data_IF_514574233662
#
_entry.id   IF_514574233662
#
_cell.length_a   1.000
_cell.length_b   1.000
_cell.length_c   1.000
_cell.angle_alpha   90.00
_cell.angle_beta   90.00
_cell.angle_gamma   90.00
#
_symmetry.space_group_name_H-M   'P 1'
#
loop_
_entity.id
_entity.type
_entity.pdbx_description
1 polymer ?
#
# COMPACT_ATOMS: atom_id res chain seq x y z
N UNK A 1 29.06 -58.18 -52.65
CA UNK A 1 29.14 -57.38 -53.51
C UNK A 1 28.32 -56.54 -54.32
N UNK A 2 28.36 -55.50 -54.90
CA UNK A 2 27.59 -54.81 -55.49
C UNK A 2 25.80 -54.90 -55.50
N UNK A 3 25.11 -53.75 -55.61
CA UNK A 3 23.67 -53.97 -55.80
C UNK A 3 23.74 -52.19 -56.34
N UNK A 4 23.62 -51.97 -57.50
CA UNK A 4 23.74 -51.16 -58.30
C UNK A 4 22.01 -50.73 -58.90
N UNK A 5 21.92 -49.50 -59.13
CA UNK A 5 21.61 -49.15 -60.06
C UNK A 5 19.22 -48.97 -60.04
N UNK A 6 18.65 -48.06 -59.82
CA UNK A 6 17.60 -46.71 -60.16
C UNK A 6 17.19 -47.68 -61.98
N UNK A 7 15.82 -47.43 -61.33
CA UNK A 7 14.83 -47.35 -62.89
C UNK A 7 13.86 -47.14 -62.38
N UNK A 8 12.59 -46.15 -62.16
CA UNK A 8 11.77 -45.34 -62.88
C UNK A 8 10.73 -46.07 -63.15
N UNK A 9 9.25 -46.00 -62.77
CA UNK A 9 8.36 -45.73 -63.52
C UNK A 9 7.69 -44.93 -63.14
N UNK A 10 7.39 -43.56 -64.26
CA UNK A 10 6.19 -43.14 -63.93
C UNK A 10 4.79 -43.53 -64.88
N UNK A 11 3.67 -43.09 -63.82
CA UNK A 11 2.10 -43.46 -64.49
C UNK A 11 0.97 -42.72 -63.28
N UNK A 12 0.01 -42.31 -63.34
CA UNK A 12 -0.39 -41.33 -64.40
C UNK A 12 -1.13 -40.10 -63.09
N UNK A 13 -1.64 -39.59 -63.88
CA UNK A 13 -2.53 -38.25 -62.84
C UNK A 13 -3.95 -38.83 -62.33
N UNK A 14 -4.07 -38.06 -61.44
CA UNK A 14 -5.03 -37.56 -59.99
C UNK A 14 -5.00 -36.06 -59.85
N UNK A 15 -5.63 -35.33 -60.64
CA UNK A 15 -6.47 -34.02 -60.53
C UNK A 15 -7.22 -34.10 -59.31
N UNK A 16 -7.06 -33.54 -58.38
CA UNK A 16 -8.10 -33.28 -57.09
C UNK A 16 -8.14 -31.69 -57.12
N UNK A 17 -8.36 -31.33 -57.17
CA UNK A 17 -9.05 -29.59 -57.57
C UNK A 17 -9.72 -29.62 -56.03
N UNK A 18 -9.03 -28.41 -54.75
CA UNK A 18 -9.80 -28.30 -54.07
C UNK A 18 -10.60 -27.11 -54.47
N UNK A 19 -12.26 -26.79 -54.48
CA UNK A 19 -12.71 -25.72 -54.53
C UNK A 19 -12.56 -24.28 -53.80
N UNK A 20 -12.98 -23.40 -54.64
CA UNK A 20 -13.09 -21.80 -54.45
C UNK A 20 -13.53 -21.72 -52.75
N UNK A 21 -13.37 -20.65 -52.17
CA UNK A 21 -13.91 -19.71 -52.00
C UNK A 21 -14.51 -19.55 -49.94
N UNK A 22 -13.38 -19.58 -49.38
CA UNK A 22 -13.28 -18.77 -48.00
C UNK A 22 -12.89 -17.19 -48.28
N UNK A 23 -14.03 -16.39 -48.29
CA UNK A 23 -14.44 -15.11 -48.31
C UNK A 23 -13.06 -14.59 -47.39
N UNK A 24 -11.84 -14.45 -47.50
CA UNK A 24 -11.12 -13.37 -46.36
C UNK A 24 -11.84 -12.18 -46.36
N UNK A 25 -12.68 -11.88 -45.17
CA UNK A 25 -12.87 -11.07 -44.34
C UNK A 25 -11.73 -10.43 -44.08
N UNK A 26 -11.35 -9.35 -44.43
CA UNK A 26 -10.13 -8.36 -43.92
C UNK A 26 -10.53 -8.42 -42.55
N UNK A 27 -9.38 -8.46 -42.38
CA UNK A 27 -9.26 -8.79 -40.42
C UNK A 27 -9.48 -7.56 -40.29
N UNK A 28 -10.41 -6.88 -39.53
CA UNK A 28 -10.48 -5.52 -39.13
C UNK A 28 -9.68 -5.02 -38.32
N UNK A 29 -8.57 -4.15 -38.54
CA UNK A 29 -7.33 -3.56 -38.39
C UNK A 29 -8.24 -3.66 -36.45
N UNK A 30 -7.27 -3.83 -35.45
CA UNK A 30 -7.28 -4.11 -34.09
C UNK A 30 -7.64 -2.44 -33.89
N UNK A 31 -8.70 -1.83 -33.59
CA UNK A 31 -9.12 -0.33 -33.20
C UNK A 31 -8.28 0.04 -32.28
N UNK A 32 -7.26 0.95 -32.28
CA UNK A 32 -6.18 1.71 -31.09
C UNK A 32 -6.93 1.76 -29.80
N UNK A 33 -6.25 0.84 -28.67
CA UNK A 33 -6.47 0.69 -27.22
C UNK A 33 -7.19 2.29 -26.77
N UNK A 34 -7.85 2.44 -26.22
CA UNK A 34 -7.99 4.23 -25.65
C UNK A 34 -6.72 4.19 -24.82
N UNK A 35 -6.24 5.15 -24.97
CA UNK A 35 -5.17 5.72 -24.40
C UNK A 35 -5.44 6.57 -23.32
N UNK A 36 -5.62 6.18 -22.21
CA UNK A 36 -5.92 7.27 -20.67
C UNK A 36 -4.94 7.53 -20.06
N UNK A 37 -4.98 8.78 -19.14
CA UNK A 37 -3.83 9.19 -18.57
C UNK A 37 -3.74 8.84 -17.55
N UNK A 38 -2.41 9.03 -16.69
CA UNK A 38 -1.61 7.81 -15.87
C UNK A 38 -2.74 8.07 -15.00
N UNK A 39 -3.09 9.08 -14.16
CA UNK A 39 -3.61 9.63 -12.76
C UNK A 39 -4.78 9.12 -12.50
N UNK A 40 -5.81 9.25 -13.98
CA UNK A 40 -6.96 8.06 -14.11
C UNK A 40 -6.64 6.96 -13.94
N UNK A 41 -6.10 6.13 -14.32
CA UNK A 41 -5.92 4.96 -14.39
C UNK A 41 -5.13 4.49 -12.49
N UNK A 42 -5.28 5.73 -11.94
CA UNK A 42 -4.24 5.08 -10.58
C UNK A 42 -5.54 5.83 -9.22
N UNK A 43 -6.85 6.99 -9.85
CA UNK A 43 -7.40 7.25 -8.94
C UNK A 43 -7.97 6.28 -7.81
N UNK A 44 -8.21 5.26 -7.90
CA UNK A 44 -8.40 4.36 -6.78
C UNK A 44 -7.11 3.70 -5.94
N UNK A 45 -6.06 4.00 -5.94
CA UNK A 45 -4.86 4.12 -5.54
C UNK A 45 -4.60 5.01 -4.72
N UNK A 46 -4.43 6.45 -5.54
CA UNK A 46 -3.95 7.63 -4.86
C UNK A 46 -5.15 8.51 -4.16
N UNK A 47 -6.99 8.65 -4.38
CA UNK A 47 -7.71 9.25 -3.41
C UNK A 47 -7.70 8.22 -2.07
N UNK A 48 -7.01 7.18 -1.65
CA UNK A 48 -7.16 6.87 -0.23
C UNK A 48 -5.81 7.82 0.40
N UNK A 49 -5.25 7.90 -0.02
CA UNK A 49 -4.21 8.77 0.26
C UNK A 49 -4.14 10.43 0.72
N UNK A 50 -5.56 10.95 -0.60
CA UNK A 50 -5.77 12.10 -0.68
C UNK A 50 -6.75 11.99 0.88
N UNK A 51 -7.73 11.18 1.41
CA UNK A 51 -8.46 10.84 2.09
C UNK A 51 -7.66 11.28 3.45
N UNK A 52 -6.77 10.25 3.98
CA UNK A 52 -6.17 10.21 4.97
C UNK A 52 -5.37 12.07 4.98
N UNK A 53 -4.54 12.27 3.84
CA UNK A 53 -4.11 13.63 4.24
C UNK A 53 -5.32 14.65 4.81
N UNK A 54 -6.03 14.95 4.28
CA UNK A 54 -7.32 15.46 4.75
C UNK A 54 -7.95 15.05 6.19
N UNK A 55 -8.34 13.92 6.65
CA UNK A 55 -8.10 14.17 8.02
C UNK A 55 -6.82 14.06 8.96
N UNK A 56 -5.58 14.13 8.27
CA UNK A 56 -4.69 14.88 9.16
C UNK A 56 -4.59 15.95 9.37
N UNK A 57 -5.10 16.66 8.30
CA UNK A 57 -5.26 18.46 8.17
C UNK A 57 -6.44 18.93 9.16
N UNK A 58 -7.18 18.59 9.10
CA UNK A 58 -8.71 18.77 9.54
C UNK A 58 -8.68 18.44 10.73
N UNK A 59 -8.29 17.34 11.21
CA UNK A 59 -8.26 16.35 12.41
C UNK A 59 -9.81 15.64 12.18
N UNK A 60 -10.06 14.83 13.58
CA UNK A 60 -11.32 14.80 13.67
C UNK A 60 -12.24 14.86 14.29
N UNK A 61 -13.66 14.87 13.63
CA UNK A 61 -14.75 15.81 14.60
C UNK A 61 -14.97 14.90 15.72
N UNK A 62 -14.75 14.34 16.02
CA UNK A 62 -15.79 13.44 17.51
C UNK A 62 -14.90 12.81 18.33
N UNK A 63 -15.18 13.16 19.27
CA UNK A 63 -14.51 13.29 20.65
C UNK A 63 -13.77 11.57 20.82
N UNK A 64 -14.86 10.34 20.64
CA UNK A 64 -14.80 9.25 20.85
C UNK A 64 -14.05 8.68 19.74
N UNK A 65 -12.80 7.57 19.77
CA UNK A 65 -12.02 6.69 19.33
C UNK A 65 -12.87 6.11 17.96
N UNK A 66 -14.09 5.65 18.91
CA UNK A 66 -15.03 4.86 18.20
C UNK A 66 -15.51 5.32 16.82
N UNK A 67 -16.56 6.80 17.31
CA UNK A 67 -16.98 7.25 16.00
C UNK A 67 -15.64 7.53 15.25
N UNK A 68 -14.58 8.14 16.04
CA UNK A 68 -13.50 8.25 14.43
C UNK A 68 -12.77 7.24 13.61
N UNK A 69 -13.00 5.72 13.80
CA UNK A 69 -12.17 5.01 13.41
C UNK A 69 -13.88 4.06 12.71
N UNK A 70 -15.19 4.70 12.49
CA UNK A 70 -16.05 4.32 12.12
C UNK A 70 -16.40 5.67 10.59
N UNK A 71 -15.76 7.03 11.28
CA UNK A 71 -15.75 8.07 10.41
C UNK A 71 -14.76 7.79 9.11
N UNK A 72 -13.60 7.43 10.02
CA UNK A 72 -12.07 7.10 8.33
C UNK A 72 -12.41 5.69 7.84
N UNK A 73 -13.78 4.55 8.44
CA UNK A 73 -13.88 3.64 7.52
C UNK A 73 -15.10 3.85 6.65
N UNK A 74 -15.89 4.91 6.97
CA UNK A 74 -17.38 5.22 6.15
C UNK A 74 -16.38 6.40 5.03
N UNK A 75 -15.70 6.86 5.33
CA UNK A 75 -15.28 7.82 3.98
C UNK A 75 -14.38 7.25 3.09
N UNK A 76 -13.95 5.59 2.83
CA UNK A 76 -13.90 4.99 1.82
C UNK A 76 -15.04 4.76 1.07
N UNK A 77 -16.59 5.16 1.22
CA UNK A 77 -17.34 5.29 0.51
C UNK A 77 -17.27 6.74 -0.51
N UNK A 78 -17.30 8.31 0.21
CA UNK A 78 -17.05 9.04 -0.57
C UNK A 78 -15.83 8.92 -1.55
N UNK A 79 -14.65 7.97 -0.76
CA UNK A 79 -13.51 7.84 -1.55
C UNK A 79 -13.53 7.29 -2.60
N UNK A 80 -14.42 6.21 -2.65
CA UNK A 80 -14.48 5.08 -3.68
C UNK A 80 -15.69 5.66 -4.74
N UNK A 81 -16.80 6.53 -4.39
CA UNK A 81 -17.40 7.36 -5.45
C UNK A 81 -16.70 8.19 -6.19
N UNK A 82 -15.77 9.33 -5.72
CA UNK A 82 -14.90 9.75 -6.20
C UNK A 82 -13.86 9.68 -7.16
N UNK A 83 -13.07 8.59 -7.02
CA UNK A 83 -12.29 7.80 -7.76
C UNK A 83 -13.02 7.06 -8.86
N UNK A 84 -14.02 6.32 -8.56
CA UNK A 84 -15.31 5.62 -9.61
C UNK A 84 -14.89 7.09 -10.79
N UNK A 85 -15.42 8.03 -10.68
CA UNK A 85 -16.04 9.40 -11.49
C UNK A 85 -14.88 9.43 -12.53
N UNK A 86 -13.37 9.11 -12.15
CA UNK A 86 -12.43 9.70 -12.77
C UNK A 86 -11.39 8.37 -13.24
N UNK A 87 -11.83 7.14 -12.90
CA UNK A 87 -11.24 5.63 -13.32
C UNK A 87 -11.88 5.65 -14.83
N UNK A 88 -11.20 4.87 -15.45
CA UNK A 88 -11.86 4.31 -17.01
C UNK A 88 -12.69 3.01 -16.91
N UNK A 89 -14.03 3.18 -17.10
CA UNK A 89 -14.28 1.55 -17.11
C UNK A 89 -14.18 0.77 -17.67
N UNK A 90 -14.11 1.09 -19.12
CA UNK A 90 -13.58 0.01 -20.11
C UNK A 90 -12.01 -0.24 -20.52
N UNK A 91 -11.17 -0.78 -19.43
CA UNK A 91 -9.49 -0.69 -19.19
C UNK A 91 -9.52 -2.47 -19.28
N UNK A 92 -8.58 -2.59 -20.75
CA UNK A 92 -8.42 -4.01 -20.90
C UNK A 92 -7.84 -4.52 -19.69
N UNK A 93 -7.69 -6.37 -19.89
CA UNK A 93 -6.89 -7.15 -18.71
C UNK A 93 -5.59 -6.80 -19.04
N UNK A 94 -4.82 -6.81 -17.66
CA UNK A 94 -3.21 -6.53 -17.47
C UNK A 94 -2.86 -7.51 -18.40
N UNK A 95 -1.28 -6.84 -19.01
CA UNK A 95 -0.68 -7.57 -19.64
C UNK A 95 0.61 -8.12 -18.96
N UNK A 96 0.80 -9.26 -19.17
CA UNK A 96 1.66 -9.99 -18.31
C UNK A 96 2.74 -8.69 -17.13
N UNK A 97 3.66 -8.05 -18.34
CA UNK A 97 4.55 -6.98 -17.74
C UNK A 97 3.72 -5.95 -16.36
N UNK A 98 2.24 -5.64 -16.61
CA UNK A 98 1.36 -4.89 -15.40
C UNK A 98 0.99 -6.20 -15.01
N UNK A 99 1.06 -7.42 -14.88
CA UNK A 99 0.82 -8.60 -13.77
C UNK A 99 1.72 -8.86 -13.08
N UNK A 100 2.92 -8.23 -13.44
CA UNK A 100 4.30 -8.20 -12.33
C UNK A 100 3.89 -7.71 -10.71
N UNK A 101 4.09 -8.27 -9.73
CA UNK A 101 3.44 -7.53 -8.31
C UNK A 101 4.56 -6.43 -7.94
N UNK A 102 4.00 -5.88 -7.62
CA UNK A 102 4.31 -4.18 -6.63
C UNK A 102 6.38 -4.65 -6.67
N UNK A 103 5.88 -5.15 -5.67
CA UNK A 103 7.34 -5.28 -4.67
C UNK A 103 8.78 -6.07 -5.69
N UNK A 104 8.16 -6.65 -6.78
CA UNK A 104 9.10 -7.49 -7.62
C UNK A 104 9.13 -6.31 -9.05
N UNK A 105 8.77 -5.05 -9.40
CA UNK A 105 8.81 -4.13 -10.17
C UNK A 105 9.98 -3.06 -9.80
N UNK A 106 10.35 -3.10 -8.64
CA UNK A 106 11.75 -2.23 -8.06
C UNK A 106 12.45 -2.66 -6.74
N UNK A 107 13.47 -3.03 -6.74
CA UNK A 107 14.00 -3.67 -5.35
C UNK A 107 13.49 -2.26 -4.65
N UNK A 108 13.58 -1.09 -4.89
CA UNK A 108 13.21 0.19 -4.28
C UNK A 108 12.28 0.11 -3.76
N UNK A 109 10.96 -0.43 -4.30
CA UNK A 109 9.54 -1.28 -4.08
C UNK A 109 9.97 -2.12 -2.62
N UNK A 110 10.66 -3.25 -2.89
CA UNK A 110 10.89 -4.26 -2.12
C UNK A 110 11.46 -3.62 -0.51
N UNK A 111 12.36 -2.33 -0.64
CA UNK A 111 12.72 -2.08 0.34
C UNK A 111 11.46 -1.19 1.20
N UNK A 112 11.05 -0.49 -0.12
CA UNK A 112 9.91 0.25 0.96
C UNK A 112 9.22 -0.23 1.74
N UNK A 113 8.56 -1.24 1.11
CA UNK A 113 7.71 -2.42 1.69
C UNK A 113 8.14 -2.88 3.50
N UNK A 114 9.65 -3.23 3.00
CA UNK A 114 10.36 -3.66 4.28
C UNK A 114 10.33 -2.75 5.48
N UNK A 115 10.80 -1.48 4.81
CA UNK A 115 10.84 -0.31 5.66
C UNK A 115 9.56 0.00 6.80
N UNK A 116 8.69 -0.44 6.05
CA UNK A 116 7.18 -0.12 6.96
C UNK A 116 6.33 -1.23 7.51
N UNK A 117 7.28 -2.66 6.99
CA UNK A 117 6.95 -3.57 8.05
C UNK A 117 7.67 -3.46 9.60
N UNK A 118 9.11 -3.45 9.15
CA UNK A 118 9.41 -3.03 10.78
C UNK A 118 8.66 -1.77 11.80
N UNK A 119 8.17 -0.58 10.56
CA UNK A 119 7.71 0.79 11.71
C UNK A 119 6.39 -0.22 12.30
N UNK A 120 5.44 -0.99 11.48
CA UNK A 120 4.74 -1.47 12.59
C UNK A 120 4.80 -2.34 13.34
N UNK A 121 5.42 -3.32 13.39
CA UNK A 121 6.15 -3.76 14.56
C UNK A 121 6.82 -3.22 16.01
N UNK A 122 6.93 -2.02 15.16
CA UNK A 122 8.06 -0.92 16.70
C UNK A 122 9.33 -1.43 17.26
N UNK A 123 9.59 -2.11 15.78
CA UNK A 123 11.12 -2.25 16.60
C UNK A 123 12.15 -1.32 15.74
N UNK A 124 12.81 -0.13 16.52
CA UNK A 124 13.66 0.53 16.35
C UNK A 124 14.51 0.30 15.01
N UNK A 125 14.76 1.35 14.00
CA UNK A 125 15.50 1.09 12.87
C UNK A 125 17.06 0.76 12.72
N UNK A 126 17.44 -0.59 12.44
CA UNK A 126 18.91 -0.91 12.85
C UNK A 126 19.05 -1.29 10.79
N UNK A 127 20.22 -0.93 10.36
CA UNK A 127 20.39 -1.42 9.10
C UNK A 127 20.91 -2.60 8.56
N UNK A 128 21.52 -3.00 9.97
CA UNK A 128 21.97 -4.72 9.67
C UNK A 128 20.79 -5.44 9.49
N UNK A 129 19.97 -5.33 10.33
CA UNK A 129 19.31 -6.16 10.43
C UNK A 129 17.79 -5.82 9.20
N UNK A 130 18.02 -4.76 8.38
CA UNK A 130 17.38 -4.24 7.53
C UNK A 130 17.78 -4.98 6.47
N UNK A 131 19.00 -4.86 6.16
CA UNK A 131 19.78 -5.50 5.35
C UNK A 131 19.67 -7.29 5.40
N UNK A 132 19.56 -7.92 6.39
CA UNK A 132 19.21 -9.35 6.45
C UNK A 132 18.21 -9.32 5.62
N UNK A 133 17.26 -8.55 6.72
CA UNK A 133 15.91 -8.53 5.92
C UNK A 133 15.47 -8.67 4.71
N UNK A 134 16.06 -7.66 4.23
CA UNK A 134 16.30 -7.48 2.32
C UNK A 134 16.75 -8.65 1.66
N UNK A 135 17.87 -8.88 1.96
CA UNK A 135 18.55 -10.49 1.62
C UNK A 135 17.98 -11.84 1.67
N UNK A 136 16.94 -11.86 2.58
CA UNK A 136 16.45 -13.18 3.39
C UNK A 136 15.24 -12.70 2.49
N UNK A 137 14.55 -11.89 2.25
CA UNK A 137 13.65 -11.71 0.92
C UNK A 137 14.00 -12.71 -0.57
N UNK A 138 15.07 -12.44 -0.76
CA UNK A 138 14.82 -13.21 -2.30
C UNK A 138 15.44 -14.44 -1.81
N UNK A 139 15.66 -15.20 -0.54
CA UNK A 139 15.79 -16.40 -1.02
C UNK A 139 14.29 -17.12 0.05
N UNK A 140 13.73 -15.88 0.63
CA UNK A 140 12.20 -16.63 1.15
C UNK A 140 11.40 -16.81 -0.20
N UNK A 141 11.67 -15.77 -1.81
CA UNK A 141 11.26 -16.17 -2.75
C UNK A 141 11.12 -17.05 -3.57
N UNK A 142 12.13 -17.65 -3.07
CA UNK A 142 12.65 -19.45 -3.93
C UNK A 142 11.87 -20.40 -2.69
N UNK A 143 12.43 -20.68 -1.69
CA UNK A 143 11.77 -21.23 -0.73
C UNK A 143 10.26 -21.20 -0.16
N UNK A 144 9.45 -20.25 -0.33
CA UNK A 144 8.29 -20.35 0.66
C UNK A 144 6.98 -19.87 -0.59
N UNK A 145 6.34 -21.21 -0.98
CA UNK A 145 5.19 -20.71 -1.94
C UNK A 145 5.69 -19.86 -2.99
N UNK A 146 6.32 -19.04 -3.03
CA UNK A 146 6.08 -17.72 -3.94
C UNK A 146 6.20 -18.05 -5.30
N UNK A 147 5.33 -17.89 -6.45
CA UNK A 147 5.52 -18.13 -7.57
C UNK A 147 6.56 -17.24 -8.30
N UNK A 148 6.99 -18.32 -9.65
CA UNK A 148 8.01 -17.71 -10.19
C UNK A 148 7.84 -16.46 -10.81
N UNK A 149 8.43 -15.51 -11.44
CA UNK A 149 8.09 -14.57 -12.42
C UNK A 149 7.07 -14.79 -13.95
N UNK A 150 6.06 -14.82 -14.23
CA UNK A 150 5.54 -15.06 -15.33
C UNK A 150 3.95 -15.63 -15.18
N UNK A 151 4.21 -16.49 -14.07
CA UNK A 151 3.27 -17.00 -13.70
C UNK A 151 1.65 -16.67 -13.45
N UNK A 152 0.52 -17.50 -13.92
CA UNK A 152 -0.43 -16.55 -14.23
C UNK A 152 -0.80 -16.35 -12.61
N UNK A 153 -1.21 -15.06 -12.19
CA UNK A 153 -1.58 -14.37 -10.64
C UNK A 153 -2.44 -15.53 -9.97
N UNK A 154 -2.13 -15.80 -8.39
CA UNK A 154 -3.45 -16.43 -7.86
C UNK A 154 -4.49 -15.23 -7.31
N UNK A 155 -5.50 -15.69 -7.31
CA UNK A 155 -6.42 -14.29 -6.39
C UNK A 155 -5.73 -13.75 -5.38
N UNK A 156 -5.07 -14.48 -4.54
CA UNK A 156 -4.44 -13.55 -3.10
C UNK A 156 -3.59 -14.50 -3.15
N UNK A 157 -2.14 -13.46 -2.31
CA UNK A 157 -0.94 -14.32 -2.26
C UNK A 157 -0.95 -14.15 -0.67
N UNK A 158 -1.63 -12.96 -0.22
CA UNK A 158 -1.72 -12.70 1.42
C UNK A 158 -2.79 -13.89 2.03
N UNK A 159 -3.44 -14.42 1.53
CA UNK A 159 -4.07 -15.82 2.35
C UNK A 159 -3.31 -17.15 2.19
N UNK A 160 -2.19 -17.48 1.20
CA UNK A 160 -1.71 -18.57 0.93
C UNK A 160 -0.77 -18.44 2.18
N UNK A 161 0.30 -17.15 2.49
CA UNK A 161 1.00 -17.08 3.49
C UNK A 161 0.56 -17.34 4.50
N UNK A 162 -0.78 -16.60 5.35
CA UNK A 162 -1.84 -16.42 6.03
C UNK A 162 -1.98 -18.23 6.57
N UNK A 163 -2.45 -19.14 5.63
CA UNK A 163 -2.49 -20.42 5.66
C UNK A 163 -1.25 -21.09 6.38
N UNK A 164 0.52 -20.78 5.76
CA UNK A 164 1.44 -20.98 6.17
C UNK A 164 1.72 -20.40 7.59
N UNK A 165 0.88 -19.50 7.97
CA UNK A 165 1.05 -19.02 9.66
C UNK A 165 0.37 -19.92 10.65
N UNK A 166 -0.52 -19.99 10.00
CA UNK A 166 -1.48 -21.20 10.59
C UNK A 166 -1.10 -22.45 10.92
N UNK A 167 -0.58 -23.11 9.56
CA UNK A 167 0.17 -24.37 9.98
C UNK A 167 1.56 -24.57 10.58
N UNK A 168 2.47 -23.49 10.56
CA UNK A 168 3.73 -23.19 10.99
C UNK A 168 3.24 -23.02 12.92
N UNK A 169 1.83 -22.09 12.88
CA UNK A 169 1.82 -21.70 14.68
C UNK A 169 1.30 -23.53 15.02
N UNK A 170 0.22 -24.29 14.59
CA UNK A 170 0.16 -25.70 14.45
C UNK A 170 1.33 -26.78 15.16
N UNK A 171 2.50 -26.28 14.00
CA UNK A 171 3.68 -26.94 13.89
C UNK A 171 4.33 -27.02 15.37
N UNK A 172 4.16 -25.15 15.81
CA UNK A 172 5.28 -24.97 16.94
C UNK A 172 4.67 -25.69 18.04
N UNK A 173 3.48 -26.23 18.20
CA UNK A 173 2.57 -26.64 19.11
C UNK A 173 3.17 -28.26 19.52
N UNK A 174 3.30 -28.78 18.40
CA UNK A 174 3.63 -30.12 18.59
C UNK A 174 4.82 -30.80 18.21
N UNK A 175 5.48 -29.81 18.07
CA UNK A 175 7.14 -29.75 17.21
C UNK A 175 7.93 -29.76 18.42
N UNK A 176 8.96 -31.18 18.81
CA UNK A 176 9.72 -30.86 19.93
C UNK A 176 10.88 -29.79 20.00
N UNK A 177 11.21 -29.63 20.74
CA UNK A 177 12.07 -28.07 21.72
C UNK A 177 12.99 -28.34 20.59
N UNK A 178 14.27 -28.84 20.35
CA UNK A 178 15.05 -28.94 19.11
C UNK A 178 14.62 -28.42 17.62
N UNK A 179 13.59 -28.53 17.28
CA UNK A 179 12.97 -27.74 16.49
C UNK A 179 12.42 -26.46 16.25
N UNK A 180 11.78 -26.04 17.44
CA UNK A 180 11.22 -24.75 17.73
C UNK A 180 12.74 -23.67 17.64
N UNK A 181 13.84 -23.64 17.58
CA UNK A 181 14.46 -22.42 17.11
C UNK A 181 13.79 -22.36 15.48
N UNK A 182 14.09 -23.35 14.77
CA UNK A 182 13.95 -23.50 13.28
C UNK A 182 12.45 -22.77 12.79
N UNK A 183 11.68 -23.41 13.75
CA UNK A 183 10.16 -22.87 13.36
C UNK A 183 9.89 -21.68 13.45
N UNK A 184 10.49 -20.64 14.86
CA UNK A 184 10.51 -19.40 15.17
C UNK A 184 11.39 -18.26 13.97
N UNK A 185 12.38 -19.38 13.19
CA UNK A 185 13.33 -18.36 12.09
C UNK A 185 11.99 -18.50 10.95
N UNK A 186 11.20 -19.93 10.65
CA UNK A 186 10.63 -19.99 9.80
C UNK A 186 9.07 -18.42 9.78
N UNK A 187 9.32 -18.94 11.39
CA UNK A 187 7.49 -18.09 11.20
C UNK A 187 7.74 -16.39 11.17
N UNK A 188 9.09 -16.44 11.65
CA UNK A 188 9.40 -14.41 11.59
C UNK A 188 9.88 -14.99 9.62
N UNK A 189 10.22 -15.34 8.95
CA UNK A 189 9.93 -15.56 7.15
C UNK A 189 8.32 -15.14 6.94
N UNK A 190 7.84 -15.96 7.26
CA UNK A 190 6.44 -16.23 6.58
C UNK A 190 5.58 -15.00 7.18
N UNK A 191 5.99 -14.26 8.36
CA UNK A 191 5.26 -13.41 8.51
C UNK A 191 5.65 -12.13 7.52
N UNK A 192 6.86 -11.86 7.55
CA UNK A 192 7.23 -10.80 6.37
C UNK A 192 6.65 -11.30 4.94
N UNK A 193 6.84 -12.44 4.37
CA UNK A 193 6.20 -12.58 3.35
C UNK A 193 4.65 -12.55 3.09
N UNK A 194 3.90 -12.85 3.69
CA UNK A 194 2.45 -12.42 4.25
C UNK A 194 2.55 -10.58 4.40
N UNK A 195 3.21 -10.22 5.21
CA UNK A 195 3.02 -8.55 4.76
C UNK A 195 3.64 -7.68 3.48
N UNK A 196 4.64 -8.63 2.66
CA UNK A 196 4.78 -8.31 1.16
C UNK A 196 3.58 -8.52 0.31
N UNK A 197 3.01 -9.77 0.48
CA UNK A 197 1.73 -10.31 -0.18
C UNK A 197 0.71 -9.47 0.06
N UNK A 198 0.37 -8.65 1.62
CA UNK A 198 -0.68 -8.13 1.64
C UNK A 198 -0.47 -7.01 1.03
N UNK A 199 0.16 -6.14 1.08
CA UNK A 199 0.72 -4.93 0.58
C UNK A 199 0.68 -4.95 -1.58
N UNK A 200 1.39 -5.98 -1.83
CA UNK A 200 0.79 -6.92 -2.99
C UNK A 200 -0.58 -6.23 -3.67
N UNK A 201 -1.25 -7.51 -2.51
CA UNK A 201 -2.68 -7.60 -3.20
C UNK A 201 -3.31 -6.69 -3.18
N UNK A 202 -3.31 -5.56 -1.39
CA UNK A 202 -3.65 -4.43 -1.81
C UNK A 202 -3.87 -3.43 -2.88
N UNK A 203 -2.36 -3.11 -3.74
CA UNK A 203 -1.88 -2.35 -4.54
C UNK A 203 -2.63 -2.72 -5.81
N UNK A 204 -2.48 -4.02 -6.14
CA UNK A 204 -3.06 -4.98 -7.48
C UNK A 204 -4.41 -4.84 -6.95
N UNK A 205 -5.83 -4.81 -6.32
CA UNK A 205 -6.72 -4.57 -5.86
C UNK A 205 -7.11 -2.56 -6.27
N UNK A 206 -6.11 -2.09 -5.89
CA UNK A 206 -6.43 -0.96 -5.74
C UNK A 206 -5.79 -0.03 -7.47
N UNK A 207 -5.32 -0.49 -7.93
CA UNK A 207 -4.55 -0.29 -9.10
C UNK A 207 -5.13 -0.48 -10.09
N UNK A 208 -6.05 -1.82 -9.83
CA UNK A 208 -6.72 -2.49 -10.99
C UNK A 208 -7.87 -3.25 -10.93
N UNK A 209 -8.85 -1.79 -10.34
CA UNK A 209 -10.23 -2.69 -9.54
C UNK A 209 -10.64 -3.28 -10.58
N UNK A 210 -11.62 -4.64 -10.46
CA UNK A 210 -12.59 -5.42 -10.96
C UNK A 210 -14.12 -4.47 -11.09
N UNK A 211 -14.43 -3.89 -11.10
CA UNK A 211 -15.69 -3.10 -11.29
C UNK A 211 -16.64 -3.40 -11.80
N UNK A 212 -16.58 -4.77 -13.04
CA UNK A 212 -17.53 -5.43 -13.65
C UNK A 212 -18.18 -6.09 -12.75
N UNK A 213 -17.63 -6.49 -11.56
CA UNK A 213 -18.22 -7.88 -10.83
C UNK A 213 -18.55 -7.05 -9.53
N UNK A 214 -20.17 -7.40 -8.57
CA UNK A 214 -20.48 -6.66 -7.47
C UNK A 214 -19.36 -7.20 -6.10
N UNK A 215 -18.79 -8.48 -6.36
CA UNK A 215 -17.71 -9.04 -5.53
C UNK A 215 -16.45 -7.94 -5.96
N UNK A 216 -16.06 -7.60 -7.00
CA UNK A 216 -14.83 -6.77 -6.85
C UNK A 216 -15.28 -5.20 -6.73
N UNK A 217 -16.51 -4.88 -6.65
CA UNK A 217 -16.90 -3.61 -6.24
C UNK A 217 -16.38 -3.70 -4.61
N UNK A 218 -17.19 -4.45 -3.88
CA UNK A 218 -16.84 -4.58 -2.39
C UNK A 218 -15.68 -4.51 -2.14
N UNK A 219 -14.98 -5.41 -2.59
CA UNK A 219 -13.49 -5.84 -2.24
C UNK A 219 -12.64 -4.46 -2.20
N UNK A 220 -13.26 -3.99 -3.25
CA UNK A 220 -12.08 -2.27 -3.52
C UNK A 220 -12.51 -1.50 -2.30
N UNK A 221 -13.84 -1.37 -2.10
CA UNK A 221 -14.35 -0.20 -0.95
C UNK A 221 -13.69 -1.07 0.32
N UNK A 222 -13.60 -2.34 0.92
CA UNK A 222 -13.24 -2.73 1.69
C UNK A 222 -11.51 -2.23 1.85
N UNK A 223 -10.86 -2.78 0.69
CA UNK A 223 -9.68 -2.37 0.68
C UNK A 223 -8.99 -0.76 0.86
N UNK A 224 -10.21 0.11 -0.16
CA UNK A 224 -9.68 1.39 0.86
C UNK A 224 -9.78 1.78 2.11
N UNK A 225 -11.16 1.23 2.73
CA UNK A 225 -11.44 1.27 4.10
C UNK A 225 -9.96 0.90 4.83
N UNK A 226 -9.73 -0.61 4.20
CA UNK A 226 -8.13 -0.84 5.42
C UNK A 226 -7.37 0.17 5.36
N UNK A 227 -6.98 0.15 3.81
CA UNK A 227 -5.86 1.51 3.51
C UNK A 227 -5.86 2.92 4.34
N UNK A 228 -6.93 3.47 4.45
CA UNK A 228 -7.54 4.80 5.42
C UNK A 228 -7.11 4.63 6.60
N UNK A 229 -7.62 3.61 6.67
CA UNK A 229 -7.41 3.13 8.65
C UNK A 229 -5.93 3.19 8.91
N UNK A 230 -5.28 2.21 8.23
CA UNK A 230 -3.79 1.62 8.13
C UNK A 230 -3.19 2.53 8.28
N UNK A 231 -3.46 3.45 7.07
CA UNK A 231 -2.12 4.07 7.22
C UNK A 231 -2.42 5.98 7.97
N UNK A 232 -3.56 6.25 8.39
CA UNK A 232 -4.17 6.80 9.25
C UNK A 232 -3.40 6.59 10.72
N UNK A 233 -3.76 5.06 11.54
CA UNK A 233 -3.03 4.75 12.50
C UNK A 233 -1.64 4.64 12.48
N UNK A 234 -1.04 4.47 11.19
CA UNK A 234 0.28 4.31 11.22
C UNK A 234 0.98 6.13 11.46
N UNK A 235 0.35 7.05 10.89
CA UNK A 235 0.87 8.39 10.67
C UNK A 235 0.52 8.80 12.43
N UNK A 236 -0.79 8.89 12.56
CA UNK A 236 -0.99 8.95 14.11
C UNK A 236 -0.23 8.41 15.46
N UNK A 237 0.35 7.07 15.10
CA UNK A 237 1.07 6.57 16.24
C UNK A 237 2.74 7.12 15.99
N UNK A 238 3.15 7.85 14.68
CA UNK A 238 4.20 7.73 14.14
C UNK A 238 4.14 9.33 14.64
N UNK A 239 2.97 10.31 14.79
CA UNK A 239 3.14 11.50 15.61
C UNK A 239 3.22 12.09 16.84
N UNK A 240 2.62 10.42 17.10
CA UNK A 240 2.67 10.47 19.10
C UNK A 240 3.96 10.06 19.10
N UNK A 241 4.65 9.28 18.58
CA UNK A 241 5.78 8.43 19.00
C UNK A 241 7.01 10.11 18.98
N UNK A 242 6.73 11.06 17.82
CA UNK A 242 7.57 11.78 17.80
C UNK A 242 7.63 12.89 18.79
N UNK A 243 5.81 13.19 19.13
CA UNK A 243 5.95 14.18 19.90
C UNK A 243 6.14 13.94 21.57
N UNK A 244 6.13 12.83 22.28
CA UNK A 244 6.82 11.86 22.96
C UNK A 244 8.64 12.35 22.81
N UNK A 245 9.07 11.63 21.70
CA UNK A 245 10.22 12.07 21.80
C UNK A 245 10.92 13.68 22.02
N UNK A 246 9.96 14.35 21.83
CA UNK A 246 10.21 15.95 21.43
C UNK A 246 10.12 16.30 22.90
N UNK A 247 8.67 15.66 23.74
CA UNK A 247 8.34 15.89 25.50
C UNK A 247 9.54 15.54 26.35
N UNK A 248 10.16 14.74 25.78
CA UNK A 248 11.77 13.85 26.30
C UNK A 248 13.06 14.84 26.13
N UNK A 249 13.20 15.67 25.62
CA UNK A 249 13.92 15.98 25.17
C UNK A 249 14.64 17.28 26.01
N UNK A 250 15.64 17.40 26.93
CA UNK A 250 15.96 17.84 27.98
C UNK A 250 16.03 19.51 27.71
N UNK A 251 16.77 19.30 26.18
CA UNK A 251 16.64 20.92 25.40
C UNK A 251 15.51 21.35 25.14
N UNK A 252 14.38 20.50 25.13
CA UNK A 252 13.05 21.33 24.36
C UNK A 252 12.15 21.73 25.68
N UNK A 253 12.07 20.97 26.66
CA UNK A 253 11.73 21.23 28.41
C UNK A 253 12.36 22.63 28.37
N UNK A 254 14.14 22.75 28.41
CA UNK A 254 14.70 23.93 28.77
C UNK A 254 14.30 25.42 28.15
N UNK A 255 13.51 25.08 26.77
CA UNK A 255 12.58 26.00 26.37
C UNK A 255 11.38 25.98 26.26
N UNK A 256 10.61 25.06 26.30
CA UNK A 256 9.75 25.96 26.98
C UNK A 256 9.91 25.85 28.37
N UNK A 257 10.45 26.13 29.08
CA UNK A 257 10.71 26.64 30.43
C UNK A 257 11.00 28.25 30.17
N UNK A 258 12.05 28.48 29.45
CA UNK A 258 12.29 29.92 29.12
C UNK A 258 10.92 30.74 28.63
N UNK A 259 10.29 30.05 27.38
CA UNK A 259 9.25 30.74 27.08
C UNK A 259 7.95 30.54 28.06
N UNK A 260 7.66 29.86 28.89
CA UNK A 260 6.67 29.97 30.15
C UNK A 260 7.43 31.38 30.64
N UNK A 261 8.81 31.42 31.28
CA UNK A 261 9.03 32.24 32.01
C UNK A 261 9.31 33.43 31.05
N UNK A 262 9.19 33.89 30.38
CA UNK A 262 9.13 35.24 29.30
C UNK A 262 7.30 35.35 29.48
N UNK A 263 6.58 34.33 28.87
CA UNK A 263 5.13 34.88 29.10
C UNK A 263 4.69 35.41 30.31
N UNK A 264 5.56 34.47 31.80
CA UNK A 264 5.09 34.64 33.19
C UNK A 264 5.75 36.34 33.37
N UNK A 265 7.07 36.98 32.83
CA UNK A 265 7.15 38.14 32.83
C UNK A 265 6.46 39.32 32.22
N UNK A 266 5.54 38.87 31.04
CA UNK A 266 4.92 39.57 30.15
C UNK A 266 3.68 39.85 30.79
N UNK A 267 2.96 39.02 31.07
CA UNK A 267 2.18 39.23 32.54
C UNK A 267 2.21 40.20 33.54
N UNK A 268 3.73 40.11 34.61
CA UNK A 268 3.79 40.67 35.65
C UNK A 268 4.00 42.53 35.06
N UNK A 269 4.90 42.66 33.71
CA UNK A 269 4.78 43.59 33.40
C UNK A 269 3.78 44.81 32.82
N UNK A 270 2.63 44.45 33.07
CA UNK A 270 1.46 45.63 33.02
C UNK A 270 0.56 46.29 33.68
N UNK A 271 1.41 46.27 35.17
CA UNK A 271 1.39 47.32 36.18
C UNK A 271 2.04 48.27 37.04
N UNK A 272 2.38 48.88 35.27
CA UNK A 272 3.12 50.02 35.84
C UNK A 272 1.93 51.51 35.79
N UNK A 273 1.04 51.13 36.80
CA UNK A 273 0.46 52.69 36.31
C UNK A 273 0.70 54.22 36.40
N UNK A 274 0.24 54.60 35.51
CA UNK A 274 0.23 55.91 34.86
C UNK A 274 -0.18 56.65 35.87
N UNK A 275 0.83 57.04 36.68
CA UNK A 275 0.40 57.96 38.03
C UNK A 275 0.76 59.73 37.62
N UNK A 276 0.49 60.24 36.39
CA UNK A 276 0.59 61.64 35.67
C UNK A 276 -0.55 61.48 35.23
N UNK A 277 -1.61 62.24 36.39
CA UNK A 277 -2.54 63.65 35.86
C UNK A 277 -3.96 63.66 36.71
N UNK A 278 -3.41 63.52 38.54
CA UNK A 278 -4.31 63.93 39.57
C UNK A 278 -4.59 65.51 39.76
N UNK A 279 -4.01 66.23 39.23
CA UNK A 279 -3.76 67.24 39.88
C UNK A 279 -4.28 68.71 38.45
N UNK A 280 -5.16 68.80 38.02
CA UNK A 280 -6.18 69.88 37.37
C UNK A 280 -7.19 70.18 36.83
N UNK A 281 -8.17 69.98 38.18
CA UNK A 281 -9.84 70.66 37.47
C UNK A 281 -9.86 71.86 38.47
N UNK A 282 -10.68 73.11 37.55
CA UNK A 282 -10.59 74.13 38.04
C UNK A 282 -11.55 74.07 39.19
N UNK A 283 -11.55 75.51 39.21
CA UNK A 283 -12.67 76.50 40.19
C UNK A 283 -13.89 76.62 39.55
N UNK A 284 -14.99 76.88 40.45
CA UNK A 284 -16.06 77.47 39.83
C UNK A 284 -17.49 77.46 39.82
N UNK A 285 -18.62 77.67 40.53
CA UNK A 285 -19.80 77.56 40.71
C UNK A 285 -20.85 76.64 41.34
N UNK A 286 -21.52 77.05 42.93
CA UNK A 286 -22.08 77.76 43.19
C UNK A 286 -22.38 78.16 44.67
#
# INVERSE_FOLDING_TARGET
MRNNSMADHQEAGSSQSPPHGTEDKPASSPRPVPTYSAWRTAAHLYLPFVTVALFMTFGSPFDTIQANILCIVLSAIPTNWLASFFYPADRPEPTPQQAIRFSRKSDVYRAAILFTYRWLFGTPFNLQFFIADFLTGYFISVAIAERPAGTKQRRSEFIVHLTLIAINAALMYIAPSALSFMLMMIDRMIWRAAYIALVDDVIGVLSRPNLKTWKGKVVLVFTQAFTILFTSWMLLRWKRDMILSLENNEEFQAALAELKLHEAFDEVGVDFEDDGDRFLVDEEWQ
#
